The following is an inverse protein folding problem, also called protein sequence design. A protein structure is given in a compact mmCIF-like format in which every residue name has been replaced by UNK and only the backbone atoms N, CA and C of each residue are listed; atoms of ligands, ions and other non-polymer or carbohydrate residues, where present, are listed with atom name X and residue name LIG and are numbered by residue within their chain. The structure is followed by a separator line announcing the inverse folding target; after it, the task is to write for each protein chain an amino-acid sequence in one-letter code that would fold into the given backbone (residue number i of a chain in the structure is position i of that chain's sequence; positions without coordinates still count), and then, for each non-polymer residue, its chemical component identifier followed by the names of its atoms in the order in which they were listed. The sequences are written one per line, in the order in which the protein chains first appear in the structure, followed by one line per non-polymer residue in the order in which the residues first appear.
data_IF_608827792652
#
_entry.id   IF_608827792652
#
_cell.length_a   1.000
_cell.length_b   1.000
_cell.length_c   1.000
_cell.angle_alpha   90.00
_cell.angle_beta   90.00
_cell.angle_gamma   90.00
#
_symmetry.space_group_name_H-M   'P 1'
#
loop_
_entity.id
_entity.type
_entity.pdbx_description
1 polymer ?
#
# COMPACT_ATOMS: atom_id res chain seq x y z
N UNK A 1 -11.64 50.71 -27.67
CA UNK A 1 -10.02 50.91 -27.47
C UNK A 1 -9.16 50.47 -27.01
N UNK A 2 -8.16 49.80 -26.86
CA UNK A 2 -6.80 50.09 -27.13
C UNK A 2 -5.99 50.08 -26.30
N UNK A 3 -5.01 50.10 -25.57
CA UNK A 3 -4.03 49.58 -25.83
C UNK A 3 -2.83 48.82 -24.94
N UNK A 4 -2.56 48.55 -25.63
CA UNK A 4 -0.84 47.70 -25.34
C UNK A 4 -0.19 47.47 -24.20
N UNK A 5 0.90 46.51 -23.55
CA UNK A 5 1.93 45.63 -24.39
C UNK A 5 3.19 46.20 -24.22
N UNK A 6 3.98 45.76 -23.54
CA UNK A 6 5.53 45.81 -24.13
C UNK A 6 6.19 45.61 -22.86
N UNK A 7 6.75 44.58 -22.28
CA UNK A 7 7.99 43.60 -22.61
C UNK A 7 9.30 44.34 -22.17
N UNK A 8 9.98 43.54 -20.77
CA UNK A 8 11.70 43.29 -21.67
C UNK A 8 12.41 44.80 -20.93
N UNK A 9 13.93 44.59 -20.26
CA UNK A 9 14.94 43.64 -20.50
C UNK A 9 15.79 43.85 -19.14
N UNK A 10 16.76 43.44 -19.19
CA UNK A 10 18.23 43.37 -18.60
C UNK A 10 18.81 44.74 -18.06
N UNK A 11 19.85 44.40 -17.03
CA UNK A 11 21.01 44.04 -17.03
C UNK A 11 22.15 44.41 -15.90
N UNK A 12 22.26 43.58 -15.31
CA UNK A 12 23.86 43.73 -15.32
C UNK A 12 24.53 44.91 -14.27
N UNK A 13 25.25 45.02 -13.49
CA UNK A 13 26.91 45.70 -13.01
C UNK A 13 27.49 45.19 -11.43
N UNK A 14 28.22 44.24 -11.99
CA UNK A 14 29.76 44.61 -10.82
C UNK A 14 29.65 45.06 -9.54
N UNK A 15 29.71 44.82 -8.70
CA UNK A 15 31.15 43.95 -7.74
C UNK A 15 32.51 44.91 -7.40
N UNK A 16 32.57 45.13 -6.26
CA UNK A 16 33.96 45.40 -5.66
C UNK A 16 33.84 46.57 -4.77
N UNK A 17 34.09 46.11 -3.32
CA UNK A 17 35.18 46.01 -2.63
C UNK A 17 35.50 47.31 -2.17
N UNK A 18 36.18 47.21 -0.45
CA UNK A 18 37.06 48.28 -0.16
C UNK A 18 36.58 49.20 0.93
N UNK A 19 36.33 48.32 2.19
CA UNK A 19 37.40 48.08 3.43
C UNK A 19 37.50 49.52 3.81
N UNK A 20 38.14 49.67 5.29
CA UNK A 20 38.75 51.04 6.16
C UNK A 20 37.36 51.53 7.18
N UNK A 21 36.95 51.17 8.54
CA UNK A 21 37.37 51.42 9.46
C UNK A 21 37.78 53.14 9.92
N UNK A 22 37.01 53.57 10.73
CA UNK A 22 37.73 54.51 11.85
C UNK A 22 36.75 54.55 12.79
N UNK A 23 37.31 54.35 14.02
CA UNK A 23 37.18 54.41 15.22
C UNK A 23 35.97 56.31 15.56
N UNK A 24 35.13 55.91 16.23
CA UNK A 24 35.89 56.61 18.33
C UNK A 24 34.16 57.09 18.72
N UNK A 25 34.15 56.30 19.83
CA UNK A 25 33.64 56.88 21.32
C UNK A 25 32.51 58.35 21.92
N UNK A 26 31.23 58.07 22.28
CA UNK A 26 31.16 58.74 23.32
C UNK A 26 30.07 57.93 24.07
N UNK A 27 30.28 57.69 25.47
CA UNK A 27 29.13 57.54 26.73
C UNK A 27 28.30 58.36 26.73
N UNK A 28 26.83 58.23 27.18
CA UNK A 28 25.80 58.59 28.14
C UNK A 28 24.53 58.31 27.53
N UNK A 29 24.33 57.46 28.78
CA UNK A 29 23.21 57.25 30.04
C UNK A 29 22.22 56.38 29.37
N UNK A 30 21.89 55.25 30.23
CA UNK A 30 20.77 54.79 31.27
C UNK A 30 19.61 53.89 30.62
N UNK A 31 19.80 52.35 31.67
CA UNK A 31 18.94 51.67 31.86
C UNK A 31 18.22 50.66 31.25
N UNK A 32 18.56 49.45 31.30
CA UNK A 32 17.46 47.62 31.66
C UNK A 32 16.46 47.78 30.65
N UNK A 33 16.05 46.29 29.85
CA UNK A 33 16.89 45.45 30.47
C UNK A 33 15.89 44.70 29.57
N UNK A 34 16.05 43.61 28.40
CA UNK A 34 15.80 42.61 28.04
C UNK A 34 16.32 41.80 26.65
N UNK A 35 17.28 41.68 27.17
CA UNK A 35 17.24 40.52 25.93
C UNK A 35 16.59 39.25 25.00
N UNK A 36 15.89 40.10 24.17
CA UNK A 36 15.39 38.94 23.33
C UNK A 36 15.98 38.26 22.80
N UNK A 37 16.60 37.03 22.98
CA UNK A 37 17.67 36.16 22.08
C UNK A 37 16.10 35.70 21.23
N UNK A 38 16.26 36.32 19.97
CA UNK A 38 15.49 36.28 18.75
C UNK A 38 15.85 34.97 18.40
N UNK A 39 15.06 33.29 18.71
CA UNK A 39 15.26 32.29 18.26
C UNK A 39 15.15 31.81 17.18
N UNK A 40 16.28 31.92 16.18
CA UNK A 40 16.00 31.73 14.70
C UNK A 40 15.10 30.14 14.44
N UNK A 41 13.79 30.35 14.51
CA UNK A 41 13.09 29.21 14.20
C UNK A 41 13.48 28.65 13.00
N UNK A 42 14.13 27.38 13.06
CA UNK A 42 14.62 26.66 12.03
C UNK A 42 13.32 25.84 10.78
N UNK A 43 13.32 26.15 9.49
CA UNK A 43 12.49 25.45 8.76
C UNK A 43 12.25 23.88 9.25
N UNK A 44 11.26 23.32 9.28
CA UNK A 44 10.75 21.75 9.23
C UNK A 44 10.80 20.84 8.14
N UNK A 45 10.37 21.76 7.14
CA UNK A 45 10.09 21.01 5.91
C UNK A 45 11.21 20.44 4.96
N UNK A 46 11.11 19.13 4.75
CA UNK A 46 11.37 18.09 4.15
C UNK A 46 11.18 17.12 3.41
N UNK A 47 10.57 17.86 1.96
CA UNK A 47 9.93 17.17 1.02
C UNK A 47 10.74 16.99 -0.13
N UNK A 48 10.49 15.80 -0.73
CA UNK A 48 11.10 15.52 -2.20
C UNK A 48 10.20 16.29 -2.99
N UNK A 49 10.51 17.31 -3.97
CA UNK A 49 9.58 17.42 -4.60
C UNK A 49 9.43 17.67 -6.20
N UNK A 50 10.93 17.38 -6.76
CA UNK A 50 11.10 16.85 -8.26
C UNK A 50 11.80 15.36 -7.76
N UNK A 51 11.88 14.71 -9.00
CA UNK A 51 13.45 13.69 -9.00
C UNK A 51 13.03 13.77 -10.63
N UNK A 52 14.33 13.31 -11.25
CA UNK A 52 14.38 12.53 -12.95
C UNK A 52 15.93 12.14 -12.80
N UNK A 53 16.05 11.37 -14.24
CA UNK A 53 17.40 11.41 -15.01
C UNK A 53 17.37 11.97 -15.76
N UNK A 54 17.96 13.38 -16.33
CA UNK A 54 18.21 14.16 -16.82
C UNK A 54 19.01 13.25 -18.00
N UNK A 55 18.62 13.38 -19.37
CA UNK A 55 19.74 12.90 -20.44
C UNK A 55 21.14 13.67 -20.53
N UNK A 56 20.96 15.15 -20.12
CA UNK A 56 22.52 15.71 -20.27
C UNK A 56 23.59 15.09 -18.91
N UNK A 57 22.87 14.60 -18.06
CA UNK A 57 23.96 13.95 -16.93
C UNK A 57 24.31 12.82 -16.81
N UNK A 58 23.42 11.51 -18.09
CA UNK A 58 22.94 10.22 -18.13
C UNK A 58 23.33 10.16 -19.36
N UNK A 59 24.35 10.02 -20.03
CA UNK A 59 24.51 9.52 -21.47
C UNK A 59 23.98 8.76 -21.74
N UNK A 60 24.08 7.54 -21.27
CA UNK A 60 23.07 6.47 -21.72
C UNK A 60 21.71 6.25 -21.96
N UNK A 61 20.96 7.57 -21.83
CA UNK A 61 19.69 7.80 -21.78
C UNK A 61 19.38 8.09 -23.64
N UNK A 62 17.97 8.07 -23.78
CA UNK A 62 17.61 8.48 -25.17
C UNK A 62 16.52 9.67 -25.23
N UNK A 63 16.68 10.16 -23.71
CA UNK A 63 15.53 11.43 -23.30
C UNK A 63 15.77 11.50 -21.84
N UNK A 64 15.15 12.99 -21.34
CA UNK A 64 14.87 12.82 -20.09
C UNK A 64 13.73 12.02 -19.36
N UNK A 65 14.15 10.90 -17.84
CA UNK A 65 13.09 10.16 -17.35
C UNK A 65 12.78 10.87 -16.35
N UNK A 66 11.31 11.19 -16.31
CA UNK A 66 10.58 11.87 -15.15
C UNK A 66 10.55 10.95 -14.13
N UNK A 67 10.77 10.92 -12.80
CA UNK A 67 9.89 10.12 -11.80
C UNK A 67 8.84 10.37 -10.92
N UNK A 68 7.73 10.09 -10.33
CA UNK A 68 6.65 9.59 -9.90
C UNK A 68 6.99 10.18 -8.82
N UNK A 69 6.66 10.99 -7.96
CA UNK A 69 6.55 11.11 -6.47
C UNK A 69 5.20 10.91 -5.84
N UNK A 70 5.28 9.96 -5.01
CA UNK A 70 4.11 9.68 -3.91
C UNK A 70 4.24 9.86 -2.67
N UNK A 71 3.97 11.25 -2.22
CA UNK A 71 3.73 11.67 -1.39
C UNK A 71 3.03 11.02 0.09
N UNK A 72 2.61 10.31 0.02
CA UNK A 72 1.51 9.47 1.12
C UNK A 72 2.68 8.52 1.30
N UNK A 73 2.67 7.56 0.56
CA UNK A 73 4.07 6.50 0.39
C UNK A 73 5.25 6.78 0.67
N UNK A 74 5.91 7.88 0.46
CA UNK A 74 7.45 8.30 1.00
C UNK A 74 7.96 7.72 -0.98
N UNK A 75 7.28 6.81 -2.07
CA UNK A 75 7.90 6.02 -2.75
C UNK A 75 8.26 7.16 -4.06
N UNK A 76 8.84 7.16 -4.68
CA UNK A 76 9.28 7.84 -6.09
C UNK A 76 9.52 6.50 -7.46
N UNK A 77 8.89 6.43 -8.06
CA UNK A 77 8.73 5.60 -9.51
C UNK A 77 9.33 5.94 -10.50
N UNK A 78 10.48 5.34 -11.10
CA UNK A 78 11.25 5.79 -12.38
C UNK A 78 11.32 5.14 -13.30
N UNK A 79 10.20 4.98 -14.23
CA UNK A 79 10.82 4.12 -15.97
C UNK A 79 11.67 4.62 -16.60
N UNK A 80 13.01 3.85 -16.51
CA UNK A 80 14.17 3.73 -17.39
C UNK A 80 13.86 3.06 -18.49
N UNK A 81 14.60 3.70 -19.81
CA UNK A 81 14.52 3.31 -21.01
C UNK A 81 15.16 1.61 -21.20
N UNK A 82 14.34 0.46 -21.72
CA UNK A 82 15.21 -0.99 -22.08
C UNK A 82 16.72 -0.42 -22.06
N UNK A 83 17.36 -1.44 -21.34
CA UNK A 83 18.83 -1.49 -21.14
C UNK A 83 19.67 -0.42 -20.80
N UNK A 84 19.07 0.70 -20.06
CA UNK A 84 19.70 1.48 -19.22
C UNK A 84 20.05 1.02 -18.12
N UNK A 85 21.82 1.18 -18.01
CA UNK A 85 22.54 0.57 -17.11
C UNK A 85 22.17 1.61 -15.45
N UNK A 86 21.64 0.98 -14.89
CA UNK A 86 21.34 1.63 -13.60
C UNK A 86 22.08 1.93 -12.25
N UNK A 87 23.60 1.01 -12.91
CA UNK A 87 24.81 0.95 -11.83
C UNK A 87 25.69 2.33 -11.41
N UNK A 88 24.97 3.33 -12.26
CA UNK A 88 25.78 4.91 -12.19
C UNK A 88 24.99 6.00 -12.64
N UNK A 89 23.64 5.83 -12.58
CA UNK A 89 22.69 6.91 -12.47
C UNK A 89 22.97 8.11 -11.86
N UNK A 90 22.59 9.23 -12.29
CA UNK A 90 22.96 10.71 -12.06
C UNK A 90 21.83 11.39 -11.51
N UNK A 91 20.50 11.30 -10.25
CA UNK A 91 19.81 11.90 -10.27
C UNK A 91 19.96 13.38 -10.25
N UNK A 92 18.46 14.12 -10.97
CA UNK A 92 18.61 15.50 -10.87
C UNK A 92 17.05 15.41 -10.03
N UNK A 93 17.48 16.68 -9.16
CA UNK A 93 16.06 16.71 -7.86
C UNK A 93 15.76 18.20 -7.39
N UNK A 94 15.17 18.48 -7.16
CA UNK A 94 14.28 19.51 -5.95
C UNK A 94 13.66 19.19 -4.41
N UNK A 95 14.31 20.03 -3.98
CA UNK A 95 13.90 19.50 -2.26
C UNK A 95 13.30 20.44 -1.89
N UNK A 96 12.82 20.39 -0.50
CA UNK A 96 12.13 21.99 0.55
C UNK A 96 13.31 22.81 0.42
N UNK A 97 13.29 23.90 0.57
CA UNK A 97 14.47 24.93 1.08
C UNK A 97 15.68 24.85 2.37
N UNK A 98 15.89 24.85 1.90
CA UNK A 98 17.28 24.78 3.47
C UNK A 98 17.60 23.38 3.40
N UNK A 99 16.82 22.36 3.21
CA UNK A 99 16.89 20.90 3.07
C UNK A 99 17.81 20.38 2.36
N UNK A 100 18.86 19.18 2.95
CA UNK A 100 19.78 18.36 2.38
C UNK A 100 19.40 16.70 2.13
N UNK A 101 19.52 16.59 1.00
CA UNK A 101 19.41 15.27 0.52
C UNK A 101 20.63 13.98 0.57
N UNK A 102 20.29 12.62 1.09
CA UNK A 102 21.69 12.11 1.27
C UNK A 102 20.82 10.51 1.11
N UNK A 103 21.68 9.60 1.04
CA UNK A 103 22.08 8.26 0.87
C UNK A 103 22.59 7.85 1.85
N UNK A 104 21.93 7.23 3.04
CA UNK A 104 22.90 6.84 4.22
C UNK A 104 23.61 8.20 5.14
N UNK A 105 24.77 8.17 5.23
CA UNK A 105 25.77 9.58 5.37
C UNK A 105 26.38 10.80 3.95
N UNK A 106 25.76 9.79 2.49
CA UNK A 106 26.27 10.66 1.39
C UNK A 106 25.50 11.56 0.69
N UNK A 107 26.14 12.70 1.04
CA UNK A 107 25.32 13.75 0.22
C UNK A 107 25.21 14.08 -0.55
N UNK A 108 23.97 13.96 -1.37
CA UNK A 108 23.43 13.52 -2.84
C UNK A 108 23.57 15.42 -3.29
N UNK A 109 24.21 15.77 -4.70
CA UNK A 109 24.08 16.58 -6.01
C UNK A 109 23.36 16.60 -6.80
N UNK A 110 22.25 17.47 -6.88
CA UNK A 110 21.58 16.88 -8.25
C UNK A 110 22.69 16.93 -9.11
N UNK A 111 21.87 16.16 -10.49
CA UNK A 111 22.86 15.57 -11.64
C UNK A 111 24.06 15.73 -12.06
N UNK A 112 24.67 15.12 -10.49
CA UNK A 112 26.14 15.09 -10.09
C UNK A 112 26.92 13.85 -9.43
N UNK A 113 25.85 13.94 -8.33
CA UNK A 113 26.29 12.04 -7.61
C UNK A 113 25.87 11.13 -8.17
N UNK A 114 26.90 9.86 -8.33
CA UNK A 114 26.13 8.65 -9.06
C UNK A 114 25.98 7.78 -7.89
N UNK A 115 24.99 6.96 -8.47
CA UNK A 115 24.24 5.64 -7.57
C UNK A 115 23.74 4.69 -8.06
N UNK A 116 23.66 3.68 -7.82
CA UNK A 116 23.30 2.54 -8.17
C UNK A 116 21.71 2.32 -7.68
N UNK A 117 20.91 2.01 -8.81
CA UNK A 117 19.53 1.85 -8.75
C UNK A 117 19.19 0.37 -9.35
N UNK A 118 20.02 -0.53 -8.98
CA UNK A 118 19.83 -1.95 -9.50
C UNK A 118 18.95 -2.81 -8.76
N UNK A 119 18.38 -2.35 -7.30
CA UNK A 119 18.13 -2.94 -6.42
C UNK A 119 16.44 -2.08 -6.37
N UNK A 120 15.58 -3.11 -7.30
CA UNK A 120 14.36 -2.47 -7.76
C UNK A 120 13.34 -2.94 -6.75
N UNK A 121 13.67 -3.68 -5.60
CA UNK A 121 13.07 -4.72 -4.68
C UNK A 121 12.92 -3.15 -3.73
N UNK A 122 14.04 -2.77 -2.88
CA UNK A 122 13.89 -2.35 -1.71
C UNK A 122 14.21 -0.71 -2.19
N UNK A 123 14.85 -0.49 -3.17
CA UNK A 123 14.90 0.72 -3.87
C UNK A 123 16.20 1.38 -3.50
N UNK A 124 16.35 2.78 -3.03
CA UNK A 124 17.69 2.84 -2.93
C UNK A 124 16.47 4.35 -1.72
N UNK A 125 17.14 4.09 -0.53
CA UNK A 125 16.49 4.66 0.85
C UNK A 125 17.12 6.70 0.51
N UNK A 126 16.66 7.44 -0.49
CA UNK A 126 16.81 8.61 0.11
C UNK A 126 16.49 9.35 1.22
N UNK A 127 17.36 10.43 1.85
CA UNK A 127 17.15 11.14 3.20
C UNK A 127 16.61 12.63 3.05
N UNK A 128 15.41 13.09 2.94
CA UNK A 128 15.43 14.52 3.56
C UNK A 128 15.47 15.13 4.70
N UNK A 129 16.69 16.03 4.68
CA UNK A 129 17.05 16.30 6.48
C UNK A 129 16.65 18.06 6.31
N UNK A 130 15.26 18.39 7.52
CA UNK A 130 15.17 20.02 7.33
C UNK A 130 16.32 20.40 8.06
N UNK A 131 16.11 21.65 7.94
CA UNK A 131 16.77 22.71 8.41
C UNK A 131 16.95 22.52 10.28
N UNK A 132 15.70 22.31 11.04
CA UNK A 132 15.83 21.79 12.03
C UNK A 132 16.04 20.56 12.56
N UNK A 133 16.80 19.76 11.65
CA UNK A 133 17.54 18.79 12.05
C UNK A 133 16.12 17.23 11.90
N UNK A 134 15.15 17.15 11.19
CA UNK A 134 14.14 16.51 11.10
C UNK A 134 14.10 15.96 9.98
N UNK A 135 13.72 14.28 9.86
CA UNK A 135 14.08 13.73 8.52
C UNK A 135 12.92 13.30 8.38
N UNK A 136 12.95 12.74 6.64
CA UNK A 136 11.93 11.92 6.28
C UNK A 136 12.38 11.40 5.16
N UNK A 137 12.37 9.97 5.17
CA UNK A 137 12.80 8.92 4.37
C UNK A 137 11.81 8.67 3.23
N UNK A 138 12.09 8.98 1.57
CA UNK A 138 11.86 8.59 0.27
C UNK A 138 12.37 7.05 -0.52
N UNK A 139 11.86 5.73 -0.89
CA UNK A 139 12.04 5.07 -1.71
C UNK A 139 11.95 5.31 -3.15
N UNK A 140 13.52 4.95 -3.52
CA UNK A 140 13.31 5.40 -4.87
C UNK A 140 13.39 4.70 -5.88
N UNK A 141 12.45 4.09 -6.81
CA UNK A 141 12.16 2.63 -7.31
C UNK A 141 12.19 2.65 -8.93
N UNK A 142 13.68 1.90 -9.57
CA UNK A 142 13.68 2.27 -10.61
C UNK A 142 13.85 1.27 -11.90
N UNK A 143 12.55 1.36 -12.15
CA UNK A 143 12.61 0.24 -12.98
C UNK A 143 12.47 0.28 -14.79
N UNK A 144 13.20 -0.89 -15.60
CA UNK A 144 13.53 -0.99 -17.09
C UNK A 144 11.66 -0.58 -17.67
N UNK A 145 11.56 0.05 -18.95
CA UNK A 145 10.36 -0.26 -19.29
C UNK A 145 10.48 -1.69 -20.31
N UNK A 146 9.34 -2.25 -19.61
CA UNK A 146 9.14 -3.59 -20.79
C UNK A 146 9.13 -3.37 -22.13
N UNK A 147 9.80 -4.42 -22.75
CA UNK A 147 9.81 -4.42 -24.42
C UNK A 147 9.13 -5.79 -24.24
N UNK A 148 9.35 -6.95 -23.59
CA UNK A 148 8.57 -8.40 -23.63
C UNK A 148 7.32 -8.15 -22.35
N UNK A 149 6.22 -8.92 -22.74
CA UNK A 149 5.36 -9.02 -21.70
C UNK A 149 5.51 -9.71 -20.62
N UNK A 150 5.58 -8.77 -19.20
CA UNK A 150 5.76 -9.78 -18.45
C UNK A 150 4.89 -10.39 -17.77
N UNK A 151 4.35 -11.48 -17.94
CA UNK A 151 3.15 -12.31 -17.33
C UNK A 151 3.86 -13.44 -15.85
N UNK A 152 2.78 -13.61 -15.08
CA UNK A 152 2.95 -14.80 -14.49
C UNK A 152 1.23 -15.11 -14.33
N UNK A 153 1.58 -16.44 -15.70
CA UNK A 153 0.58 -17.34 -15.74
C UNK A 153 -0.04 -18.15 -14.09
N UNK A 154 1.07 -18.81 -13.43
CA UNK A 154 0.41 -19.26 -12.44
C UNK A 154 1.86 -18.92 -11.26
N UNK A 155 1.57 -18.50 -10.11
CA UNK A 155 1.82 -18.26 -8.64
C UNK A 155 1.00 -19.47 -7.55
N UNK A 156 2.28 -20.01 -6.58
CA UNK A 156 1.37 -20.42 -5.07
C UNK A 156 2.29 -21.77 -4.91
N UNK A 157 1.52 -22.53 -4.05
CA UNK A 157 2.03 -23.55 -3.00
C UNK A 157 1.75 -24.74 -3.49
N UNK A 158 2.99 -25.92 -3.83
CA UNK A 158 2.55 -27.34 -4.11
C UNK A 158 2.47 -27.60 -2.63
N UNK A 159 1.72 -28.58 -2.41
CA UNK A 159 1.67 -29.42 -1.34
C UNK A 159 3.34 -30.76 -1.06
N UNK A 160 3.49 -31.11 -2.39
CA UNK A 160 4.33 -31.76 -3.11
C UNK A 160 5.80 -31.15 -2.34
N UNK A 161 5.68 -30.03 -2.55
CA UNK A 161 7.48 -29.14 -1.94
C UNK A 161 6.93 -28.59 -0.71
N UNK A 162 5.64 -28.55 0.42
CA UNK A 162 5.48 -28.13 1.40
C UNK A 162 4.47 -28.82 1.79
N UNK A 163 5.45 -29.78 2.70
CA UNK A 163 4.73 -31.20 2.92
C UNK A 163 3.74 -30.90 4.24
N UNK A 164 3.96 -29.48 5.25
CA UNK A 164 3.08 -28.94 5.92
C UNK A 164 2.08 -28.50 5.67
N UNK A 165 1.54 -28.20 3.96
CA UNK A 165 0.52 -27.39 3.24
C UNK A 165 -0.35 -28.82 3.77
N UNK A 166 -2.09 -28.24 3.85
CA UNK A 166 -2.80 -29.61 3.74
C UNK A 166 -3.24 -29.41 2.47
N UNK A 167 -3.32 -28.64 1.28
CA UNK A 167 -3.67 -28.95 -0.10
C UNK A 167 -2.55 -27.91 -0.36
N UNK A 168 -2.50 -28.01 -2.03
CA UNK A 168 -1.97 -27.13 -3.26
C UNK A 168 -2.76 -25.86 -2.87
N UNK A 169 -1.94 -24.66 -3.39
CA UNK A 169 -3.11 -23.23 -3.41
C UNK A 169 -2.29 -22.65 -4.89
N UNK A 170 -2.90 -22.71 -5.75
CA UNK A 170 -2.09 -21.80 -6.65
C UNK A 170 -3.72 -21.81 -7.73
N UNK A 171 -3.25 -20.68 -8.98
CA UNK A 171 -4.53 -19.84 -9.63
C UNK A 171 -5.04 -21.04 -10.69
N UNK A 172 -4.30 -22.69 -10.96
CA UNK A 172 -4.82 -23.36 -12.28
C UNK A 172 -5.93 -24.34 -11.85
N UNK A 173 -7.16 -24.29 -12.15
CA UNK A 173 -8.47 -24.77 -12.09
C UNK A 173 -8.49 -26.28 -12.10
N UNK A 174 -7.58 -27.03 -12.58
CA UNK A 174 -7.74 -28.30 -11.91
C UNK A 174 -7.08 -29.03 -11.20
N UNK A 175 -6.17 -27.89 -9.94
CA UNK A 175 -5.64 -28.09 -9.04
C UNK A 175 -6.06 -27.21 -7.98
N UNK A 176 -6.42 -25.99 -7.62
CA UNK A 176 -7.26 -25.06 -6.99
C UNK A 176 -8.84 -24.90 -7.41
N UNK A 177 -10.02 -26.00 -7.24
CA UNK A 177 -11.20 -25.31 -8.11
C UNK A 177 -11.43 -23.86 -7.17
N UNK A 178 -11.17 -23.69 -5.96
CA UNK A 178 -11.31 -22.65 -5.05
C UNK A 178 -11.30 -21.17 -5.43
N UNK A 179 -9.85 -21.45 -6.39
CA UNK A 179 -9.83 -19.94 -6.93
C UNK A 179 -8.87 -19.60 -5.78
N UNK A 180 -8.50 -19.99 -4.78
CA UNK A 180 -7.40 -19.46 -3.76
C UNK A 180 -6.47 -18.22 -4.21
N UNK A 181 -5.67 -18.16 -5.60
CA UNK A 181 -4.73 -17.12 -5.91
C UNK A 181 -5.57 -16.35 -6.98
N UNK A 182 -5.16 -14.76 -6.48
CA UNK A 182 -5.60 -14.11 -7.46
C UNK A 182 -3.81 -13.22 -7.79
N UNK A 183 -3.85 -13.22 -9.42
CA UNK A 183 -2.55 -12.40 -10.01
C UNK A 183 -2.96 -11.35 -10.58
N UNK A 184 -2.62 -10.38 -10.17
CA UNK A 184 -2.94 -8.85 -11.41
C UNK A 184 -2.87 -7.54 -10.55
N UNK A 185 -3.71 -6.35 -11.35
CA UNK A 185 -3.15 -5.06 -10.64
C UNK A 185 -4.59 -4.83 -9.68
N UNK A 186 -4.12 -4.25 -8.94
CA UNK A 186 -5.39 -3.16 -8.01
C UNK A 186 -4.64 -2.10 -8.21
N UNK A 187 -5.93 -0.62 -8.15
CA UNK A 187 -5.71 0.47 -8.73
C UNK A 187 -4.86 1.12 -6.91
N UNK A 188 -3.94 1.96 -7.34
CA UNK A 188 -3.36 2.64 -6.39
C UNK A 188 -2.53 1.98 -5.31
N UNK A 189 -2.30 0.54 -5.85
CA UNK A 189 -1.88 -0.45 -4.94
C UNK A 189 -0.56 -1.23 -5.84
N UNK A 190 -1.04 -1.63 -6.92
CA UNK A 190 0.01 -1.68 -7.84
C UNK A 190 -0.33 -3.58 -8.56
N UNK A 191 0.59 -3.90 -9.03
CA UNK A 191 0.71 -5.68 -9.09
C UNK A 191 0.81 -6.24 -8.11
N UNK A 192 -0.26 -7.54 -7.36
CA UNK A 192 -0.37 -8.05 -6.17
C UNK A 192 -0.26 -9.88 -6.51
N UNK A 193 0.31 -10.69 -5.95
CA UNK A 193 -0.41 -11.41 -6.25
C UNK A 193 -0.70 -12.49 -4.58
N UNK A 194 -2.27 -12.47 -4.39
CA UNK A 194 -2.69 -13.09 -3.04
C UNK A 194 -3.22 -14.31 -3.05
N UNK A 195 -2.85 -14.84 -2.18
CA UNK A 195 -2.99 -16.67 -1.54
C UNK A 195 -3.80 -16.44 -0.30
N UNK A 196 -4.86 -17.28 -0.54
CA UNK A 196 -5.41 -17.94 0.73
C UNK A 196 -5.14 -19.38 0.73
N UNK A 197 -4.03 -19.72 1.72
CA UNK A 197 -3.69 -20.77 2.71
C UNK A 197 -4.62 -21.46 3.06
N UNK A 198 -4.91 -22.99 3.33
CA UNK A 198 -6.09 -23.62 3.80
C UNK A 198 -6.31 -23.60 4.81
N UNK A 199 -7.01 -23.93 5.53
CA UNK A 199 -7.87 -23.97 6.91
C UNK A 199 -6.57 -25.11 7.41
N UNK A 200 -5.71 -25.01 8.82
CA UNK A 200 -4.81 -25.48 9.18
C UNK A 200 -3.60 -25.10 8.99
N UNK A 201 -3.08 -24.49 7.88
CA UNK A 201 -1.76 -24.73 7.73
C UNK A 201 -1.19 -24.29 8.96
N UNK A 202 0.08 -24.84 9.02
CA UNK A 202 0.49 -24.08 10.61
C UNK A 202 1.73 -22.64 10.31
N UNK A 203 1.00 -21.70 11.16
CA UNK A 203 1.87 -20.14 10.82
C UNK A 203 3.14 -20.13 10.74
N UNK A 204 3.88 -21.30 11.36
CA UNK A 204 5.09 -21.22 11.75
C UNK A 204 5.63 -22.10 10.35
N UNK A 205 4.96 -22.51 9.49
CA UNK A 205 5.71 -23.31 8.17
C UNK A 205 5.46 -21.74 6.96
N UNK A 206 5.07 -20.98 7.14
CA UNK A 206 5.19 -19.55 6.31
C UNK A 206 6.32 -19.12 6.37
N UNK A 207 7.04 -19.56 7.44
CA UNK A 207 8.78 -18.58 7.06
C UNK A 207 9.55 -19.25 6.06
N UNK A 208 9.28 -20.58 5.49
CA UNK A 208 9.80 -21.03 4.58
C UNK A 208 9.19 -21.73 3.56
N UNK A 209 8.59 -21.22 2.93
CA UNK A 209 7.58 -21.84 1.96
C UNK A 209 7.80 -21.52 0.64
N UNK A 210 8.04 -22.86 -0.31
CA UNK A 210 8.83 -22.86 -1.63
C UNK A 210 7.33 -22.53 -2.99
N UNK A 211 7.49 -21.12 -3.42
CA UNK A 211 6.35 -20.90 -4.33
C UNK A 211 6.70 -22.15 -5.62
N UNK A 212 5.64 -22.33 -5.82
CA UNK A 212 5.55 -22.98 -7.33
C UNK A 212 5.16 -21.90 -8.72
N UNK A 213 5.80 -21.63 -9.37
CA UNK A 213 5.18 -20.69 -10.43
C UNK A 213 5.55 -20.58 -11.82
N UNK A 214 5.09 -20.48 -12.90
CA UNK A 214 5.20 -20.08 -14.06
C UNK A 214 5.29 -18.86 -14.56
N UNK A 215 6.18 -18.30 -15.70
CA UNK A 215 6.43 -16.91 -16.15
C UNK A 215 6.49 -17.27 -17.83
N UNK A 216 6.62 -15.81 -18.17
CA UNK A 216 6.91 -15.58 -19.81
C UNK A 216 8.41 -16.07 -19.91
N UNK A 217 8.45 -16.31 -21.13
CA UNK A 217 9.82 -17.41 -21.12
C UNK A 217 10.77 -15.76 -21.25
N UNK A 218 12.07 -16.32 -20.40
CA UNK A 218 13.12 -15.75 -20.07
C UNK A 218 13.22 -14.39 -18.93
N UNK A 219 11.96 -15.21 -18.52
CA UNK A 219 11.50 -14.11 -17.56
C UNK A 219 12.01 -14.94 -15.96
N UNK A 220 12.97 -14.33 -14.83
CA UNK A 220 13.32 -14.73 -13.74
C UNK A 220 12.71 -14.19 -12.89
N UNK A 221 12.36 -14.79 -11.40
CA UNK A 221 11.85 -14.12 -10.19
C UNK A 221 12.74 -14.35 -9.06
N UNK A 222 13.07 -13.02 -8.18
CA UNK A 222 13.69 -12.43 -7.51
C UNK A 222 13.02 -12.63 -6.00
N UNK A 223 13.61 -13.15 -4.73
CA UNK A 223 13.20 -11.94 -3.65
C UNK A 223 14.57 -11.21 -3.14
N UNK A 224 14.60 -10.13 -2.97
CA UNK A 224 15.96 -9.51 -2.83
C UNK A 224 17.23 -9.74 -3.67
N UNK A 225 17.80 -10.36 -3.82
CA UNK A 225 19.62 -10.80 -4.79
C UNK A 225 19.22 -11.49 -4.81
N UNK A 226 17.92 -13.12 -4.10
CA UNK A 226 18.12 -14.38 -4.37
C UNK A 226 16.89 -14.97 -5.73
N UNK A 227 17.58 -15.37 -6.74
CA UNK A 227 16.93 -15.77 -7.95
C UNK A 227 16.05 -16.75 -7.07
N UNK A 228 14.59 -16.93 -7.39
CA UNK A 228 13.56 -18.09 -7.34
C UNK A 228 13.66 -18.98 -8.34
N UNK A 229 14.07 -20.78 -7.89
CA UNK A 229 13.54 -21.66 -8.16
C UNK A 229 12.23 -22.22 -8.17
N UNK A 230 11.08 -22.74 -9.07
CA UNK A 230 9.87 -22.92 -8.88
C UNK A 230 10.35 -24.29 -7.90
N UNK A 231 9.11 -24.18 -6.94
CA UNK A 231 8.98 -25.75 -5.69
C UNK A 231 10.07 -25.53 -5.32
N UNK A 232 11.55 -25.12 -5.49
CA UNK A 232 12.36 -25.29 -4.56
C UNK A 232 13.30 -24.08 -3.14
N UNK A 233 13.40 -23.13 -4.18
CA UNK A 233 13.52 -21.69 -3.25
C UNK A 233 12.84 -21.63 -2.01
N UNK A 234 13.10 -21.64 -1.11
CA UNK A 234 12.11 -20.90 0.26
C UNK A 234 12.32 -19.72 0.32
N UNK A 235 11.11 -19.06 0.53
CA UNK A 235 10.66 -17.53 0.92
C UNK A 235 9.87 -17.67 2.01
N UNK A 236 10.45 -16.30 2.96
CA UNK A 236 9.31 -16.14 4.03
C UNK A 236 8.74 -15.20 4.30
N UNK A 237 7.07 -15.85 4.17
CA UNK A 237 5.72 -15.18 4.16
C UNK A 237 5.08 -14.82 5.25
N UNK A 238 6.08 -14.91 6.51
CA UNK A 238 5.39 -14.48 8.11
C UNK A 238 5.18 -13.10 8.36
N UNK A 239 5.30 -12.35 7.17
CA UNK A 239 4.86 -10.66 7.39
C UNK A 239 3.58 -10.40 6.57
N UNK A 240 2.43 -10.93 7.17
CA UNK A 240 1.17 -10.71 6.83
C UNK A 240 0.80 -9.37 6.38
N UNK A 241 1.30 -8.64 7.26
CA UNK A 241 1.20 -7.25 7.07
C UNK A 241 1.29 -6.32 5.29
N UNK A 242 2.51 -6.77 5.32
CA UNK A 242 3.95 -6.53 3.95
C UNK A 242 3.22 -7.16 3.32
N UNK A 243 3.70 -8.57 3.25
CA UNK A 243 3.77 -9.47 2.56
C UNK A 243 5.76 -9.36 1.87
N UNK A 244 5.34 -10.24 0.67
CA UNK A 244 6.78 -10.07 0.39
C UNK A 244 6.79 -9.25 -1.25
N UNK A 245 7.60 -8.89 -1.64
CA UNK A 245 8.25 -8.31 -2.69
C UNK A 245 9.09 -9.39 -3.65
N UNK A 246 8.20 -9.39 -5.29
CA UNK A 246 8.64 -10.28 -6.08
C UNK A 246 8.74 -9.88 -6.95
N UNK A 247 9.96 -9.77 -7.17
CA UNK A 247 10.70 -9.14 -8.73
C UNK A 247 10.99 -9.76 -10.00
N UNK A 248 10.04 -9.61 -11.04
CA UNK A 248 10.38 -10.50 -12.63
C UNK A 248 11.16 -9.69 -13.21
N UNK A 249 12.04 -10.46 -13.81
CA UNK A 249 12.83 -9.58 -14.97
C UNK A 249 13.25 -10.49 -16.01
N UNK A 250 12.78 -9.83 -17.41
CA UNK A 250 12.76 -10.46 -17.98
C UNK A 250 14.44 -9.87 -19.11
N UNK A 251 14.58 -10.94 -19.61
CA UNK A 251 16.59 -11.14 -20.25
C UNK A 251 16.97 -9.84 -21.01
N UNK A 252 15.83 -9.06 -21.06
CA UNK A 252 15.79 -7.62 -21.71
C UNK A 252 16.44 -6.49 -21.03
N UNK A 253 16.21 -6.37 -19.17
CA UNK A 253 16.17 -6.46 -17.99
C UNK A 253 14.81 -5.32 -17.93
N UNK A 254 13.62 -5.46 -18.84
CA UNK A 254 12.31 -5.41 -18.37
C UNK A 254 11.86 -5.66 -17.15
N UNK A 255 11.51 -5.17 -16.19
CA UNK A 255 11.00 -5.88 -14.56
C UNK A 255 9.81 -5.22 -14.20
N UNK A 256 9.01 -6.26 -13.64
CA UNK A 256 7.72 -6.13 -12.60
C UNK A 256 8.22 -6.25 -11.28
N UNK A 257 7.42 -5.85 -10.47
CA UNK A 257 7.26 -5.66 -9.01
C UNK A 257 5.83 -6.18 -8.32
N UNK A 258 5.87 -7.49 -8.04
CA UNK A 258 4.58 -7.94 -7.41
C UNK A 258 5.04 -8.04 -6.30
N UNK A 259 3.33 -7.58 -5.01
CA UNK A 259 3.55 -7.44 -3.74
C UNK A 259 3.21 -9.44 -3.34
N UNK A 260 3.68 -10.32 -2.71
CA UNK A 260 2.84 -11.25 -2.89
C UNK A 260 2.24 -11.61 -1.16
N UNK A 261 0.86 -11.38 -0.84
CA UNK A 261 0.41 -11.56 0.06
C UNK A 261 -0.61 -12.99 0.67
N UNK A 262 -0.03 -13.31 1.72
CA UNK A 262 -0.82 -14.77 2.05
C UNK A 262 -2.17 -14.72 3.11
N UNK A 263 -2.82 -15.46 3.43
CA UNK A 263 -3.74 -15.23 4.36
C UNK A 263 -4.37 -16.49 4.61
N UNK A 264 -4.32 -16.76 5.74
CA UNK A 264 -4.84 -18.66 6.56
C UNK A 264 -6.16 -18.89 6.22
N UNK A 265 -6.54 -19.46 6.14
CA UNK A 265 -8.50 -19.85 5.89
C UNK A 265 -8.59 -20.39 7.67
N UNK A 266 -9.93 -19.55 7.74
CA UNK A 266 -10.77 -20.21 8.75
C UNK A 266 -11.66 -21.37 8.91
N UNK A 267 -11.26 -22.50 9.90
CA UNK A 267 -12.46 -23.53 10.04
C UNK A 267 -13.92 -22.84 9.55
N UNK A 268 -14.47 -22.98 8.87
CA UNK A 268 -15.91 -23.19 8.01
C UNK A 268 -16.61 -23.32 9.53
N UNK A 269 -17.66 -22.66 10.22
CA UNK A 269 -18.74 -22.82 11.32
C UNK A 269 -19.89 -23.63 10.53
N UNK A 270 -20.33 -24.71 11.03
CA UNK A 270 -21.46 -25.35 11.32
C UNK A 270 -22.54 -24.50 11.33
N UNK A 271 -23.70 -24.65 10.85
CA UNK A 271 -25.06 -23.45 10.97
C UNK A 271 -25.55 -23.96 11.96
N UNK A 272 -25.22 -25.21 12.88
CA UNK A 272 -26.34 -25.05 14.23
C UNK A 272 -25.36 -24.51 15.08
N UNK A 273 -23.89 -24.36 14.98
CA UNK A 273 -23.24 -23.44 16.23
C UNK A 273 -23.20 -22.31 16.08
N UNK A 274 -23.94 -21.26 14.85
CA UNK A 274 -24.22 -19.82 14.78
C UNK A 274 -25.29 -19.62 14.32
N UNK A 275 -26.65 -20.67 14.56
CA UNK A 275 -27.95 -20.05 14.80
C UNK A 275 -28.22 -19.36 15.76
N UNK A 276 -27.79 -18.80 16.80
CA UNK A 276 -27.53 -18.10 17.72
C UNK A 276 -27.82 -16.97 17.32
N UNK A 277 -26.95 -16.74 16.33
CA UNK A 277 -26.56 -15.38 15.76
C UNK A 277 -27.11 -14.75 14.75
N UNK A 278 -28.28 -15.43 14.15
CA UNK A 278 -29.09 -14.96 13.13
C UNK A 278 -30.64 -14.08 13.67
N UNK A 279 -30.73 -13.28 12.86
CA UNK A 279 -31.83 -12.83 13.41
C UNK A 279 -31.29 -11.06 12.72
N UNK A 280 -32.07 -10.07 13.75
CA UNK A 280 -31.64 -8.79 13.24
C UNK A 280 -30.84 -8.11 14.74
N UNK A 281 -30.41 -6.82 13.80
CA UNK A 281 -29.29 -5.93 15.01
C UNK A 281 -29.40 -4.92 14.56
N UNK A 282 -29.46 -3.96 15.57
CA UNK A 282 -30.12 -2.91 15.84
C UNK A 282 -28.37 -1.75 15.86
N UNK A 283 -28.01 -0.61 15.29
CA UNK A 283 -27.35 0.14 15.35
C UNK A 283 -27.50 1.41 14.91
N UNK A 284 -26.78 2.15 14.90
CA UNK A 284 -26.45 3.47 14.08
C UNK A 284 -24.98 4.31 13.87
N UNK A 285 -24.95 4.60 12.56
CA UNK A 285 -24.28 4.87 11.40
C UNK A 285 -24.10 6.31 11.46
N UNK A 286 -23.03 7.15 12.11
CA UNK A 286 -23.57 8.52 11.59
C UNK A 286 -23.74 9.07 10.45
N UNK A 287 -23.64 8.49 9.31
CA UNK A 287 -24.00 9.24 7.91
C UNK A 287 -25.72 8.37 6.82
N UNK A 288 -25.52 7.35 7.69
CA UNK A 288 -26.87 6.65 7.70
C UNK A 288 -27.70 6.63 8.78
N UNK A 289 -27.65 7.19 9.70
CA UNK A 289 -28.69 6.92 11.06
C UNK A 289 -28.80 5.68 11.25
N UNK A 290 -30.61 5.56 11.44
CA UNK A 290 -30.35 4.27 12.30
C UNK A 290 -30.21 3.27 11.48
N UNK A 291 -29.29 2.33 11.86
CA UNK A 291 -29.27 0.59 11.10
C UNK A 291 -29.83 -0.70 10.91
N UNK A 292 -30.44 -1.55 10.57
CA UNK A 292 -30.38 -2.80 10.68
C UNK A 292 -29.94 -3.54 9.80
N UNK A 293 -29.39 -4.21 10.47
CA UNK A 293 -28.08 -5.66 10.27
C UNK A 293 -29.06 -6.98 10.45
N UNK A 294 -29.40 -7.06 9.01
CA UNK A 294 -30.11 -9.23 9.31
C UNK A 294 -28.91 -9.49 8.65
N UNK A 295 -28.68 -10.79 9.67
CA UNK A 295 -27.71 -12.01 9.65
C UNK A 295 -28.50 -13.19 8.96
N UNK A 296 -28.48 -13.67 8.72
CA UNK A 296 -28.36 -14.92 7.90
C UNK A 296 -27.29 -15.92 7.24
N UNK A 297 -27.87 -17.21 7.42
CA UNK A 297 -26.90 -18.15 6.98
C UNK A 297 -26.04 -17.98 5.58
N UNK A 298 -26.53 -17.65 4.35
CA UNK A 298 -25.97 -17.07 3.38
C UNK A 298 -26.18 -15.92 2.92
N UNK A 299 -26.72 -14.92 3.47
CA UNK A 299 -26.95 -13.38 3.45
C UNK A 299 -27.09 -12.38 4.35
N UNK A 300 -26.56 -11.33 4.39
CA UNK A 300 -26.60 -10.66 5.38
C UNK A 300 -26.76 -9.58 4.38
N UNK A 301 -27.80 -8.83 5.41
CA UNK A 301 -29.00 -7.32 4.61
C UNK A 301 -28.53 -6.16 5.60
N UNK A 302 -27.93 -5.02 4.85
CA UNK A 302 -28.32 -3.76 5.39
C UNK A 302 -29.29 -3.09 5.03
N UNK A 303 -30.01 -2.20 6.55
CA UNK A 303 -30.83 -1.34 5.90
C UNK A 303 -31.21 -0.49 6.80
N UNK A 304 -30.96 1.03 5.78
CA UNK A 304 -31.02 2.18 6.61
C UNK A 304 -32.44 3.31 5.66
N UNK A 305 -32.55 4.19 6.25
CA UNK A 305 -33.70 5.53 5.74
C UNK A 305 -32.99 6.17 4.15
N UNK A 306 -31.61 5.91 4.00
CA UNK A 306 -30.90 6.42 3.00
C UNK A 306 -30.59 5.61 1.97
N UNK A 307 -30.68 3.81 2.39
CA UNK A 307 -30.26 2.86 1.22
C UNK A 307 -30.07 1.31 2.11
N UNK A 308 -30.61 0.78 1.28
CA UNK A 308 -30.54 -0.95 1.57
C UNK A 308 -29.82 -1.49 0.44
N UNK A 309 -29.23 -2.41 1.39
CA UNK A 309 -28.45 -3.48 0.21
C UNK A 309 -28.20 -4.65 1.29
N UNK A 310 -28.12 -6.00 -0.14
CA UNK A 310 -27.63 -7.55 0.73
C UNK A 310 -27.09 -7.64 -0.21
N UNK A 311 -25.90 -8.86 0.94
CA UNK A 311 -24.66 -9.31 0.60
C UNK A 311 -25.19 -10.73 0.70
N UNK A 312 -24.94 -11.59 -0.52
CA UNK A 312 -25.57 -12.94 -0.69
C UNK A 312 -23.84 -14.16 -0.65
N UNK A 313 -22.75 -13.63 -1.00
CA UNK A 313 -21.66 -14.19 -0.65
C UNK A 313 -21.46 -14.00 0.82
N UNK A 314 -21.52 -14.97 1.36
CA UNK A 314 -21.42 -15.08 2.88
C UNK A 314 -20.32 -16.00 3.20
N UNK A 315 -19.57 -15.70 4.14
CA UNK A 315 -18.52 -17.14 5.00
C UNK A 315 -18.91 -17.12 6.39
N UNK A 316 -19.50 -17.67 6.94
CA UNK A 316 -19.36 -18.19 8.52
C UNK A 316 -17.51 -19.31 9.27
N UNK A 317 -17.33 -18.81 9.58
CA UNK A 317 -16.14 -19.26 10.37
C UNK A 317 -16.14 -19.14 11.86
N UNK A 318 -15.31 -20.26 12.45
CA UNK A 318 -14.77 -20.00 13.36
C UNK A 318 -13.45 -19.62 14.11
N UNK A 319 -12.96 -18.84 14.82
CA UNK A 319 -11.96 -18.05 14.93
C UNK A 319 -10.95 -18.83 16.12
N UNK A 320 -9.58 -18.93 16.02
CA UNK A 320 -8.66 -19.36 17.40
C UNK A 320 -9.38 -19.34 18.49
N UNK A 321 -9.54 -18.41 19.71
CA UNK A 321 -10.24 -18.04 20.66
C UNK A 321 -11.91 -18.87 20.01
N UNK A 322 -12.41 -19.81 19.81
CA UNK A 322 -13.51 -20.18 19.79
C UNK A 322 -14.92 -19.21 19.39
N UNK A 323 -14.71 -17.93 19.05
CA UNK A 323 -15.11 -17.28 18.73
C UNK A 323 -16.00 -17.30 16.83
N UNK A 324 -17.14 -16.57 16.78
CA UNK A 324 -17.26 -17.02 15.55
C UNK A 324 -17.31 -15.47 14.39
N UNK A 325 -17.18 -15.54 13.48
CA UNK A 325 -16.91 -14.11 12.25
C UNK A 325 -18.12 -14.56 11.20
N UNK A 326 -18.84 -13.67 10.60
CA UNK A 326 -19.68 -13.79 9.42
C UNK A 326 -19.00 -12.87 8.58
N UNK A 327 -18.00 -13.31 7.53
CA UNK A 327 -17.48 -12.16 6.62
C UNK A 327 -18.11 -12.55 5.45
N UNK A 328 -18.43 -10.77 4.81
CA UNK A 328 -19.57 -10.78 3.74
C UNK A 328 -18.57 -10.57 2.61
N UNK A 329 -18.51 -10.77 1.24
CA UNK A 329 -17.66 -10.60 0.25
C UNK A 329 -18.32 -10.27 -1.02
N UNK A 330 -17.71 -9.92 -1.80
CA UNK A 330 -18.18 -9.07 -3.60
C UNK A 330 -19.02 -10.30 -4.44
N UNK A 331 -20.22 -10.21 -4.71
CA UNK A 331 -20.65 -11.08 -5.30
C UNK A 331 -19.94 -11.83 -6.72
N UNK A 332 -20.31 -13.21 -6.27
CA UNK A 332 -19.55 -13.87 -7.78
C UNK A 332 -17.65 -13.43 -7.49
N UNK A 333 -17.27 -13.45 -6.44
CA UNK A 333 -15.58 -13.65 -6.31
C UNK A 333 -15.28 -14.46 -5.92
N UNK A 334 -14.60 -14.83 -5.69
CA UNK A 334 -13.75 -16.07 -4.81
C UNK A 334 -14.03 -15.00 -3.25
N UNK A 335 -13.99 -15.79 -1.88
CA UNK A 335 -13.83 -15.92 -0.59
C UNK A 335 -12.74 -15.15 -0.06
N UNK A 336 -11.74 -14.66 -0.77
CA UNK A 336 -10.56 -13.69 -0.15
C UNK A 336 -10.40 -12.97 0.64
N UNK A 337 -10.21 -12.59 1.33
CA UNK A 337 -10.70 -11.59 2.86
C UNK A 337 -9.95 -10.44 1.93
N UNK A 338 -8.48 -10.17 2.12
CA UNK A 338 -8.18 -8.79 2.13
C UNK A 338 -8.02 -8.18 0.59
N UNK A 339 -9.14 -9.01 -0.11
CA UNK A 339 -9.58 -8.76 -1.78
C UNK A 339 -10.64 -8.41 -2.27
N UNK A 340 -11.58 -8.93 -1.74
CA UNK A 340 -12.96 -8.98 -1.96
C UNK A 340 -14.02 -9.20 -0.79
N UNK A 341 -13.79 -8.92 0.45
CA UNK A 341 -14.09 -8.23 2.12
C UNK A 341 -14.68 -7.75 1.52
N UNK A 342 -16.07 -7.28 2.31
CA UNK A 342 -16.46 -6.26 2.51
C UNK A 342 -17.19 -5.75 3.63
N UNK A 343 -16.92 -6.60 5.01
CA UNK A 343 -17.42 -6.49 5.97
C UNK A 343 -17.12 -7.73 7.03
N UNK A 344 -16.91 -7.86 7.69
CA UNK A 344 -16.48 -8.57 8.78
C UNK A 344 -17.64 -8.38 10.15
N UNK A 345 -18.35 -9.48 10.63
CA UNK A 345 -19.42 -9.66 11.66
C UNK A 345 -18.76 -10.23 12.59
N UNK A 346 -18.43 -9.71 13.53
CA UNK A 346 -17.35 -10.52 14.83
C UNK A 346 -18.25 -10.25 16.10
N UNK A 347 -18.86 -11.38 16.63
CA UNK A 347 -20.05 -11.31 17.82
C UNK A 347 -19.43 -11.33 19.12
N UNK A 348 -19.94 -10.88 20.31
CA UNK A 348 -19.75 -10.39 21.78
C UNK A 348 -20.39 -10.63 22.49
N UNK A 349 -21.17 -11.98 23.80
CA UNK A 349 -21.89 -12.65 24.09
C UNK A 349 -21.56 -11.79 25.77
N UNK A 350 -22.06 -11.00 26.20
CA UNK A 350 -22.27 -10.54 27.75
C UNK A 350 -23.59 -10.18 28.41
N UNK A 351 -23.61 -10.34 29.38
CA UNK A 351 -25.06 -10.41 30.00
C UNK A 351 -26.13 -10.24 29.81
N UNK A 352 -25.74 -11.78 29.10
CA UNK A 352 -27.33 -12.31 28.02
C UNK A 352 -27.79 -11.32 26.66
N UNK A 353 -26.97 -10.48 26.25
CA UNK A 353 -26.76 -9.77 25.25
C UNK A 353 -26.44 -10.16 24.13
N UNK A 354 -26.41 -10.31 22.93
CA UNK A 354 -25.52 -10.41 21.78
C UNK A 354 -24.70 -9.00 20.87
N UNK A 355 -24.15 -8.85 20.84
CA UNK A 355 -23.68 -7.67 20.07
C UNK A 355 -22.94 -8.17 18.62
N UNK A 356 -23.05 -7.69 17.49
CA UNK A 356 -22.15 -7.55 16.42
C UNK A 356 -21.48 -6.23 16.36
N UNK A 357 -20.28 -6.38 16.57
CA UNK A 357 -18.99 -5.42 15.69
C UNK A 357 -18.69 -5.66 14.36
N UNK A 358 -18.89 -5.00 13.48
CA UNK A 358 -19.12 -4.78 12.12
C UNK A 358 -18.54 -3.28 11.73
N UNK A 359 -17.61 -2.91 10.38
CA UNK A 359 -17.02 -1.45 9.71
C UNK A 359 -18.09 -1.74 8.73
N UNK A 360 -18.82 -0.61 8.67
CA UNK A 360 -20.21 0.01 7.76
C UNK A 360 -19.42 1.00 7.10
N UNK A 361 -19.41 1.65 5.96
CA UNK A 361 -18.92 2.23 4.92
C UNK A 361 -17.81 3.29 5.92
N UNK A 362 -16.66 2.33 6.51
CA UNK A 362 -15.52 2.99 7.01
C UNK A 362 -15.25 3.65 8.10
N UNK A 363 -17.06 3.01 9.27
CA UNK A 363 -17.02 3.33 10.17
C UNK A 363 -17.40 1.96 11.08
N UNK A 364 -16.68 2.06 12.29
CA UNK A 364 -16.86 1.38 13.24
C UNK A 364 -18.25 1.34 14.15
N UNK A 365 -18.90 0.13 13.95
CA UNK A 365 -20.50 0.20 14.29
C UNK A 365 -20.46 -1.36 15.15
N UNK A 366 -21.06 -0.56 16.23
CA UNK A 366 -22.03 -2.10 17.18
C UNK A 366 -23.41 -1.93 17.01
N UNK A 367 -24.33 -3.32 16.71
CA UNK A 367 -25.05 -3.45 16.99
C UNK A 367 -25.46 -4.32 18.04
N UNK A 368 -26.70 -4.28 18.13
CA UNK A 368 -27.37 -5.31 19.47
C UNK A 368 -28.55 -6.04 18.50
N UNK A 369 -28.46 -7.37 19.56
CA UNK A 369 -29.22 -8.37 18.86
C UNK A 369 -30.92 -7.82 19.44
N UNK A 370 -31.69 -7.72 18.68
CA UNK A 370 -33.16 -7.13 18.85
C UNK A 370 -34.07 -8.35 18.61
N UNK A 371 -35.64 -7.70 17.75
CA UNK A 371 -36.62 -8.55 17.38
C UNK A 371 -36.55 -8.85 16.37
N UNK A 372 -36.66 -9.44 15.71
CA UNK A 372 -36.73 -9.96 14.23
C UNK A 372 -37.60 -9.16 13.03
N UNK A 373 -37.01 -8.32 12.40
CA UNK A 373 -37.00 -7.06 11.56
C UNK A 373 -37.67 -7.55 9.68
N UNK A 374 -38.39 -7.65 9.55
CA UNK A 374 -38.97 -8.05 8.16
C UNK A 374 -39.38 -6.93 7.38
N UNK A 375 -38.75 -6.60 6.58
CA UNK A 375 -38.81 -5.51 5.47
C UNK A 375 -40.46 -5.09 4.87
N UNK A 376 -40.93 -4.08 5.10
CA UNK A 376 -42.04 -3.61 4.47
C UNK A 376 -41.93 -2.40 3.83
N UNK A 377 -43.33 -1.86 3.25
CA UNK A 377 -43.48 -0.80 2.27
C UNK A 377 -43.76 0.16 3.34
N UNK A 378 -44.47 0.08 4.84
CA UNK A 378 -44.24 0.64 5.61
C UNK A 378 -43.36 1.22 6.92
N UNK A 379 -42.23 0.49 6.80
CA UNK A 379 -41.33 0.24 8.16
C UNK A 379 -40.06 1.17 8.10
N UNK A 380 -40.14 2.24 6.43
CA UNK A 380 -39.46 3.40 6.85
C UNK A 380 -38.35 3.43 6.16
N UNK A 381 -37.54 1.99 5.82
CA UNK A 381 -36.34 1.69 5.35
C UNK A 381 -36.85 1.84 3.93
N UNK A 382 -35.41 2.06 2.80
CA UNK A 382 -35.70 1.55 1.96
C UNK A 382 -35.44 -0.03 1.43
N UNK A 383 -36.02 -0.42 0.27
CA UNK A 383 -35.95 -1.57 0.03
C UNK A 383 -34.60 -1.92 -0.56
N UNK A 384 -33.75 -3.09 -0.76
CA UNK A 384 -32.69 -3.65 -1.08
C UNK A 384 -33.15 -3.35 -2.49
N UNK A 385 -31.77 -2.34 -3.03
CA UNK A 385 -31.47 -2.49 -4.67
C UNK A 385 -30.22 -2.34 -5.04
N UNK A 386 -29.43 -2.87 -4.19
CA UNK A 386 -27.60 -2.98 -4.32
C UNK A 386 -27.66 -4.63 -3.90
N UNK A 387 -27.54 -5.82 -4.69
CA UNK A 387 -27.12 -6.81 -4.46
C UNK A 387 -25.82 -6.65 -4.54
N UNK A 388 -25.22 -6.86 -3.46
CA UNK A 388 -23.60 -6.67 -3.82
C UNK A 388 -22.54 -8.21 -4.04
#
# INVERSE_FOLDING_TARGET
MKRNVIKRTNALFALAVCTALVFASLMGSCKNSSGGDDEIVKSTKKTLIEFSFEKANNSGLSADVKGIINEKKKIVSVEVPHGTDKTKLKASFKISDKAQLSIGSTVQQSGVTENNFSDIINGVAYTVKAEDGSQQNYTVEVYGKNTTEITLPAFGFKKAHNSTLPADVDNQTQGDPARTVFIGSIPGIGRVIIMKLPIGTPEASLATLKPYFTASAGVDLYVGSTKLVSGVTPVDFSDLQNGVKIKAVANDGGSALYNAVVEIDLPNANQTDVQKYFGSYYGTVPRLGEVIIVLEWNKVTLYSKSMSMDYVNVEWEKKADNTYTCTTYKKNKPQIKNLFGKGGYDFVEKGGKITVKTNIMATDTTAVKGDDFVWTAESGYKPVTQNI
#
